data_IF_723955396963
#
_entry.id   IF_723955396963
#
_cell.length_a   1.000
_cell.length_b   1.000
_cell.length_c   1.000
_cell.angle_alpha   90.00
_cell.angle_beta   90.00
_cell.angle_gamma   90.00
#
_symmetry.space_group_name_H-M   'P 1'
#
loop_
_entity.id
_entity.type
_entity.pdbx_description
1 polymer ?
2 branched ?
3 non-polymer ?
4 non-polymer ?
5 water ?
#
# COMPACT_ATOMS: atom_id res chain seq x y z
N UNK A 8 -10.84 25.39 -13.31
CA UNK A 8 -9.74 25.95 -12.54
C UNK A 8 -9.74 25.50 -11.08
N UNK A 9 -10.81 25.84 -10.36
CA UNK A 9 -10.82 25.62 -8.92
C UNK A 9 -11.58 24.35 -8.55
N UNK A 10 -10.96 23.50 -7.74
CA UNK A 10 -11.59 22.26 -7.28
C UNK A 10 -12.67 22.63 -6.26
N UNK A 11 -13.91 22.23 -6.51
CA UNK A 11 -14.99 22.64 -5.60
C UNK A 11 -14.87 21.92 -4.25
N UNK A 12 -15.38 22.55 -3.19
CA UNK A 12 -15.25 22.03 -1.84
C UNK A 12 -15.76 20.59 -1.73
N UNK A 13 -16.94 20.30 -2.29
CA UNK A 13 -17.44 18.94 -2.15
C UNK A 13 -16.52 17.89 -2.76
N UNK A 14 -15.90 18.25 -3.86
CA UNK A 14 -14.96 17.35 -4.49
C UNK A 14 -13.69 17.18 -3.64
N UNK A 15 -13.14 18.28 -3.12
CA UNK A 15 -11.97 18.19 -2.24
C UNK A 15 -12.25 17.35 -1.02
N UNK A 16 -13.40 17.61 -0.43
CA UNK A 16 -13.78 16.99 0.82
C UNK A 16 -13.94 15.49 0.62
N UNK A 17 -14.60 15.08 -0.45
CA UNK A 17 -14.79 13.65 -0.68
C UNK A 17 -13.49 12.96 -1.02
N UNK A 18 -12.66 13.61 -1.83
CA UNK A 18 -11.45 12.93 -2.29
C UNK A 18 -10.40 12.78 -1.19
N UNK A 19 -10.45 13.68 -0.21
CA UNK A 19 -9.50 13.65 0.89
C UNK A 19 -9.94 12.72 2.02
N UNK A 20 -11.22 12.35 2.06
CA UNK A 20 -11.74 11.64 3.20
C UNK A 20 -11.22 10.20 3.18
N UNK A 21 -10.93 9.73 4.39
CA UNK A 21 -10.38 8.40 4.66
C UNK A 21 -10.86 7.34 3.69
N UNK A 22 -9.92 6.70 2.98
CA UNK A 22 -10.24 5.57 2.13
C UNK A 22 -8.97 4.91 1.64
N UNK A 23 -9.10 3.76 0.97
CA UNK A 23 -7.85 3.15 0.51
C UNK A 23 -7.24 3.90 -0.65
N UNK A 24 -5.98 4.30 -0.51
CA UNK A 24 -5.34 5.09 -1.56
C UNK A 24 -4.22 4.22 -2.13
N UNK A 25 -3.99 4.29 -3.43
CA UNK A 25 -2.86 3.53 -4.03
C UNK A 25 -1.60 4.15 -3.46
N UNK A 26 -0.77 3.34 -2.81
CA UNK A 26 0.35 3.78 -1.97
C UNK A 26 1.60 2.99 -2.39
N UNK A 27 2.74 3.65 -2.61
CA UNK A 27 3.91 2.92 -3.08
C UNK A 27 4.78 2.47 -1.91
N UNK A 28 4.92 1.16 -1.73
CA UNK A 28 5.62 0.63 -0.57
C UNK A 28 6.91 -0.09 -0.95
N UNK A 29 8.02 0.19 -0.28
CA UNK A 29 9.24 -0.57 -0.52
C UNK A 29 9.04 -2.04 -0.12
N UNK A 30 9.47 -2.96 -0.98
CA UNK A 30 9.25 -4.37 -0.71
C UNK A 30 9.98 -4.86 0.56
N UNK A 31 11.12 -4.26 0.85
CA UNK A 31 11.82 -4.62 2.10
C UNK A 31 11.09 -4.18 3.38
N UNK A 32 10.16 -3.23 3.29
CA UNK A 32 9.37 -2.84 4.45
C UNK A 32 8.32 -3.93 4.71
N UNK A 33 7.93 -4.60 3.65
CA UNK A 33 6.94 -5.67 3.75
C UNK A 33 7.58 -7.03 3.96
N UNK A 34 8.82 -7.18 3.47
CA UNK A 34 9.60 -8.40 3.62
C UNK A 34 10.97 -8.08 4.23
N UNK A 35 10.98 -7.63 5.49
CA UNK A 35 12.23 -7.13 6.08
C UNK A 35 13.23 -8.22 6.43
N UNK A 36 12.81 -9.47 6.34
CA UNK A 36 13.73 -10.55 6.61
C UNK A 36 14.43 -11.05 5.37
N UNK A 37 14.15 -10.44 4.21
CA UNK A 37 14.85 -10.89 3.01
C UNK A 37 16.32 -10.46 3.02
N UNK A 38 17.21 -11.43 2.86
CA UNK A 38 18.65 -11.16 2.96
C UNK A 38 19.41 -11.76 1.79
N UNK A 39 18.68 -12.30 0.83
CA UNK A 39 19.36 -13.04 -0.22
C UNK A 39 19.13 -12.41 -1.59
N UNK A 40 17.99 -11.76 -1.75
CA UNK A 40 17.59 -11.18 -3.04
C UNK A 40 17.41 -9.67 -3.07
N UNK A 41 17.70 -9.10 -4.23
CA UNK A 41 17.30 -7.74 -4.61
C UNK A 41 15.99 -7.89 -5.36
N UNK A 42 15.04 -6.94 -5.21
CA UNK A 42 13.81 -7.05 -5.94
C UNK A 42 13.67 -5.96 -7.01
N UNK A 43 13.01 -6.32 -8.12
CA UNK A 43 12.67 -5.36 -9.17
C UNK A 43 11.24 -5.64 -9.54
N UNK A 44 10.36 -4.63 -9.45
CA UNK A 44 10.62 -3.27 -8.97
C UNK A 44 10.95 -3.32 -7.47
N UNK A 45 11.59 -2.28 -6.96
CA UNK A 45 11.94 -2.28 -5.55
C UNK A 45 10.77 -1.87 -4.65
N UNK A 46 9.73 -1.33 -5.27
CA UNK A 46 8.52 -0.93 -4.55
C UNK A 46 7.28 -1.43 -5.28
N UNK A 47 6.14 -1.50 -4.60
CA UNK A 47 4.91 -1.98 -5.23
C UNK A 47 3.76 -1.04 -4.88
N UNK A 48 2.77 -0.95 -5.77
CA UNK A 48 1.59 -0.11 -5.52
C UNK A 48 0.55 -0.94 -4.77
N UNK A 49 0.19 -0.50 -3.58
CA UNK A 49 -0.77 -1.21 -2.72
C UNK A 49 -1.82 -0.22 -2.28
N UNK A 50 -3.06 -0.67 -2.19
CA UNK A 50 -4.13 0.16 -1.62
C UNK A 50 -3.99 0.13 -0.10
N UNK A 51 -3.81 1.28 0.54
CA UNK A 51 -3.66 1.31 2.00
C UNK A 51 -4.50 2.48 2.46
N UNK A 52 -5.06 2.39 3.66
CA UNK A 52 -5.92 3.48 4.15
C UNK A 52 -5.10 4.77 4.34
N UNK A 53 -5.72 5.90 3.98
CA UNK A 53 -5.09 7.17 4.22
C UNK A 53 -6.14 8.23 4.01
N UNK A 54 -5.74 9.47 4.17
CA UNK A 54 -6.69 10.57 4.13
C UNK A 54 -7.10 10.99 5.52
N UNK A 55 -8.08 11.86 5.62
CA UNK A 55 -8.40 12.52 6.88
C UNK A 55 -9.77 12.17 7.39
N UNK A 56 -9.97 12.36 8.68
CA UNK A 56 -11.27 12.12 9.25
C UNK A 56 -11.93 13.42 9.69
N UNK A 57 -11.19 14.54 9.67
CA UNK A 57 -11.71 15.82 10.16
C UNK A 57 -12.30 15.78 11.58
N UNK A 58 -11.68 15.01 12.46
CA UNK A 58 -12.15 14.89 13.83
C UNK A 58 -10.94 14.35 14.57
N UNK A 59 -10.40 15.17 15.48
CA UNK A 59 -9.25 14.76 16.29
C UNK A 59 -9.50 13.50 17.12
N UNK A 60 -10.78 13.17 17.33
CA UNK A 60 -11.11 11.96 18.09
C UNK A 60 -11.09 10.66 17.28
N UNK A 61 -10.98 10.76 15.95
CA UNK A 61 -11.10 9.60 15.06
C UNK A 61 -9.81 9.40 14.29
N UNK A 62 -9.53 8.15 13.97
CA UNK A 62 -8.44 7.85 13.06
C UNK A 62 -8.90 6.98 11.91
N UNK A 63 -8.23 7.12 10.76
CA UNK A 63 -8.58 6.34 9.58
C UNK A 63 -7.92 4.96 9.68
N UNK A 64 -8.73 3.91 9.77
CA UNK A 64 -8.16 2.57 9.97
C UNK A 64 -8.79 1.55 9.06
N UNK A 65 -8.03 0.48 8.74
CA UNK A 65 -8.69 -0.48 7.86
C UNK A 65 -9.73 -1.33 8.57
N UNK A 66 -10.80 -1.64 7.85
CA UNK A 66 -11.82 -2.51 8.40
C UNK A 66 -11.96 -3.83 7.64
N UNK A 67 -11.27 -3.95 6.51
CA UNK A 67 -11.26 -5.18 5.73
C UNK A 67 -9.94 -5.20 4.97
N UNK A 68 -9.27 -6.36 5.01
CA UNK A 68 -7.98 -6.47 4.32
C UNK A 68 -7.92 -7.76 3.55
N UNK A 69 -7.00 -7.82 2.59
CA UNK A 69 -6.78 -9.01 1.79
C UNK A 69 -5.40 -8.98 1.21
N UNK A 70 -4.94 -10.11 0.70
CA UNK A 70 -3.67 -10.12 0.03
C UNK A 70 -3.84 -9.93 -1.46
N UNK A 71 -2.85 -9.28 -2.07
CA UNK A 71 -2.75 -9.25 -3.52
C UNK A 71 -1.41 -9.90 -3.92
N UNK A 72 -1.43 -10.77 -4.93
CA UNK A 72 -0.22 -11.43 -5.40
C UNK A 72 0.29 -10.75 -6.65
N UNK A 73 1.59 -10.46 -6.67
CA UNK A 73 2.22 -9.78 -7.81
C UNK A 73 3.42 -10.56 -8.29
N UNK A 74 3.72 -10.50 -9.57
CA UNK A 74 4.96 -11.08 -10.07
C UNK A 74 6.07 -10.06 -9.82
N UNK A 75 7.10 -10.49 -9.12
CA UNK A 75 8.23 -9.63 -8.80
C UNK A 75 9.50 -10.33 -9.23
N UNK A 76 10.44 -9.57 -9.79
CA UNK A 76 11.72 -10.17 -10.15
C UNK A 76 12.64 -10.22 -8.94
N UNK A 77 13.14 -11.41 -8.64
CA UNK A 77 14.17 -11.56 -7.61
C UNK A 77 15.51 -11.79 -8.28
N UNK A 78 16.48 -10.99 -7.86
CA UNK A 78 17.79 -11.01 -8.45
C UNK A 78 18.79 -11.48 -7.42
N UNK A 79 19.58 -12.47 -7.79
CA UNK A 79 20.71 -12.91 -7.02
C UNK A 79 21.91 -12.39 -7.77
N UNK A 80 22.61 -11.39 -7.21
CA UNK A 80 23.73 -10.74 -7.91
C UNK A 80 24.66 -11.70 -8.66
N UNK A 81 24.71 -11.51 -9.98
CA UNK A 81 25.54 -12.27 -10.92
C UNK A 81 25.22 -13.76 -11.04
N UNK A 82 24.09 -14.18 -10.49
CA UNK A 82 23.72 -15.59 -10.53
C UNK A 82 22.42 -15.82 -11.25
N UNK A 83 21.69 -14.74 -11.50
CA UNK A 83 20.48 -14.86 -12.29
C UNK A 83 19.31 -14.07 -11.76
N UNK A 84 18.25 -14.06 -12.55
CA UNK A 84 17.05 -13.34 -12.14
C UNK A 84 15.90 -14.27 -12.42
N UNK A 85 14.89 -14.24 -11.56
CA UNK A 85 13.71 -15.03 -11.81
C UNK A 85 12.50 -14.27 -11.39
N UNK A 86 11.42 -14.49 -12.11
CA UNK A 86 10.13 -13.94 -11.72
C UNK A 86 9.48 -14.90 -10.73
N UNK A 87 9.06 -14.38 -9.58
CA UNK A 87 8.35 -15.15 -8.57
C UNK A 87 7.08 -14.43 -8.18
N UNK A 88 6.19 -15.12 -7.48
CA UNK A 88 4.97 -14.49 -6.98
C UNK A 88 5.15 -14.16 -5.51
N UNK A 89 4.76 -12.96 -5.12
CA UNK A 89 4.89 -12.53 -3.73
C UNK A 89 3.57 -11.86 -3.37
N UNK A 90 3.06 -12.11 -2.16
CA UNK A 90 1.76 -11.50 -1.75
C UNK A 90 2.01 -10.31 -0.86
N UNK A 91 1.10 -9.32 -0.95
CA UNK A 91 1.23 -8.11 -0.14
C UNK A 91 -0.13 -7.83 0.43
N UNK A 92 -0.13 -7.29 1.64
CA UNK A 92 -1.37 -6.89 2.30
C UNK A 92 -1.93 -5.58 1.72
N UNK A 93 -3.22 -5.60 1.40
CA UNK A 93 -3.90 -4.39 0.92
C UNK A 93 -5.09 -4.14 1.83
N UNK A 94 -5.55 -2.90 1.85
CA UNK A 94 -6.74 -2.56 2.60
C UNK A 94 -7.90 -2.37 1.65
N UNK A 95 -8.97 -3.13 1.84
CA UNK A 95 -10.13 -3.02 0.96
C UNK A 95 -11.15 -1.98 1.39
N UNK A 96 -11.27 -1.77 2.70
CA UNK A 96 -12.25 -0.84 3.27
C UNK A 96 -11.59 -0.17 4.45
N UNK A 97 -11.95 1.09 4.67
CA UNK A 97 -11.39 1.93 5.73
C UNK A 97 -12.54 2.67 6.36
N UNK A 98 -12.39 3.00 7.64
CA UNK A 98 -13.38 3.83 8.32
C UNK A 98 -12.68 4.73 9.32
N UNK A 99 -13.34 5.83 9.64
CA UNK A 99 -12.91 6.67 10.75
C UNK A 99 -13.51 6.16 12.05
N UNK A 100 -12.64 5.68 12.94
CA UNK A 100 -13.07 5.04 14.18
C UNK A 100 -12.47 5.79 15.35
N UNK A 101 -13.11 5.71 16.52
CA UNK A 101 -12.58 6.39 17.69
C UNK A 101 -11.19 5.89 18.01
N UNK A 102 -10.29 6.81 18.30
CA UNK A 102 -8.94 6.45 18.69
C UNK A 102 -8.95 5.51 19.90
#
# INVERSE_FOLDING_TARGET
SHHHHHHEVVKFMDVYQRSYCHPIETLVDIFQEYPDEIEYIFKPSCVPLMRCGGCCNDEGLECVPTEESNITMQIMRIKPHQGQHIGEMSFLQHNKCECRPKKD
#
